data_IF_723944489996
#
_entry.id   IF_723944489996
#
_cell.length_a   1.000
_cell.length_b   1.000
_cell.length_c   1.000
_cell.angle_alpha   90.00
_cell.angle_beta   90.00
_cell.angle_gamma   90.00
#
_symmetry.space_group_name_H-M   'P 1'
#
loop_
_entity.id
_entity.type
_entity.pdbx_description
1 polymer ?
#
# COMPACT_ATOMS: atom_id res chain seq x y z
N UNK A 1 20.72 -7.62 -0.79
CA UNK A 1 19.58 -8.54 -0.04
C UNK A 1 19.06 -8.07 -0.94
N UNK A 2 17.62 -9.19 -1.81
CA UNK A 2 16.86 -9.07 -2.43
C UNK A 2 15.50 -8.60 -1.48
N UNK A 3 14.77 -7.37 -2.15
CA UNK A 3 13.48 -6.71 -1.71
C UNK A 3 12.34 -6.61 -2.65
N UNK A 4 11.36 -6.76 -2.29
CA UNK A 4 10.75 -6.45 -2.90
C UNK A 4 9.42 -5.65 -2.75
N UNK A 5 8.89 -4.73 -3.35
CA UNK A 5 7.58 -3.29 -3.21
C UNK A 5 6.76 -3.96 -3.80
N UNK A 6 5.35 -4.19 -3.57
CA UNK A 6 4.07 -3.97 -4.42
C UNK A 6 3.10 -2.68 -3.57
N UNK A 7 2.04 -2.58 -4.08
CA UNK A 7 0.97 -1.79 -3.25
C UNK A 7 -0.13 -1.34 -4.40
N UNK A 8 -1.56 -1.10 -3.60
CA UNK A 8 -2.32 -0.60 -4.85
C UNK A 8 -3.12 -2.36 -5.91
N UNK A 9 -3.08 -3.03 -5.38
CA UNK A 9 -3.56 -4.93 -6.00
C UNK A 9 -4.99 -4.28 -5.71
N UNK A 10 -5.97 -4.15 -4.69
CA UNK A 10 -7.15 -4.07 -4.69
C UNK A 10 -8.00 -5.53 -4.77
N UNK A 11 -7.18 -6.38 -3.87
CA UNK A 11 -7.64 -7.65 -4.08
C UNK A 11 -9.00 -7.52 -3.75
N UNK A 12 -9.95 -8.21 -4.38
CA UNK A 12 -11.57 -8.66 -4.21
C UNK A 12 -12.26 -9.85 -5.30
N UNK A 13 -13.56 -10.47 -4.54
CA UNK A 13 -13.79 -11.62 -5.58
C UNK A 13 -14.44 -11.37 -6.65
N UNK A 14 -14.74 -10.32 -6.98
CA UNK A 14 -15.34 -9.36 -8.21
C UNK A 14 -13.88 -9.59 -9.36
N UNK A 15 -12.69 -9.59 -8.55
CA UNK A 15 -11.88 -9.34 -9.62
C UNK A 15 -10.49 -10.69 -9.15
N UNK A 16 -10.86 -12.29 -9.63
CA UNK A 16 -10.03 -13.17 -9.52
C UNK A 16 -9.07 -13.52 -10.47
N UNK A 17 -9.12 -12.66 -11.23
CA UNK A 17 -7.52 -12.18 -12.39
C UNK A 17 -6.21 -11.84 -11.37
N UNK A 18 -7.11 -10.37 -10.83
CA UNK A 18 -5.73 -10.27 -9.70
C UNK A 18 -5.60 -11.10 -8.81
N UNK A 19 -6.42 -12.07 -7.79
CA UNK A 19 -5.97 -12.52 -7.20
C UNK A 19 -5.05 -13.66 -7.92
N UNK A 20 -5.08 -14.50 -9.02
CA UNK A 20 -4.34 -15.13 -9.65
C UNK A 20 -2.85 -15.05 -10.11
N UNK A 21 -2.71 -13.29 -10.52
CA UNK A 21 -1.66 -12.79 -10.87
C UNK A 21 -1.09 -12.65 -9.21
N UNK A 22 -1.24 -12.17 -7.99
CA UNK A 22 -0.60 -11.96 -6.97
C UNK A 22 -0.10 -13.43 -6.52
N UNK A 23 -1.18 -14.37 -6.74
CA UNK A 23 -0.62 -15.63 -5.91
C UNK A 23 0.77 -16.58 -7.55
N UNK A 24 0.26 -16.03 -8.49
CA UNK A 24 1.72 -16.59 -9.39
C UNK A 24 2.96 -15.67 -8.86
N UNK A 25 2.43 -14.01 -8.70
CA UNK A 25 3.63 -13.41 -8.44
C UNK A 25 4.51 -13.81 -7.13
N UNK A 26 3.57 -14.15 -5.84
CA UNK A 26 4.22 -14.69 -4.47
C UNK A 26 4.97 -16.25 -5.12
N UNK A 27 4.58 -17.00 -5.43
CA UNK A 27 4.94 -18.05 -5.96
C UNK A 27 6.33 -18.67 -7.28
N UNK A 28 6.05 -17.37 -7.83
CA UNK A 28 7.39 -17.35 -8.79
C UNK A 28 8.20 -16.19 -8.58
N UNK A 29 7.69 -15.25 -8.45
CA UNK A 29 8.78 -14.22 -8.07
C UNK A 29 8.98 -13.77 -6.69
N UNK A 30 8.13 -13.55 -5.65
CA UNK A 30 8.64 -13.08 -4.39
C UNK A 30 9.43 -14.25 -3.68
N UNK A 31 9.18 -16.14 -4.02
CA UNK A 31 9.96 -16.63 -4.03
C UNK A 31 11.34 -16.63 -3.75
N UNK A 32 12.04 -16.41 -2.51
CA UNK A 32 13.55 -16.68 -2.58
C UNK A 32 13.91 -14.94 -2.02
N UNK A 33 12.72 -14.61 -2.47
CA UNK A 33 13.38 -13.06 -1.61
C UNK A 33 13.48 -12.51 -0.30
N UNK A 34 14.06 -12.08 0.23
CA UNK A 34 14.65 -11.74 1.82
C UNK A 34 13.44 -11.10 2.25
N UNK A 35 12.71 -9.65 1.43
CA UNK A 35 11.52 -9.29 2.28
C UNK A 35 10.92 -8.89 1.06
N UNK A 36 9.50 -9.25 1.30
CA UNK A 36 8.35 -8.45 0.77
C UNK A 36 7.65 -7.13 1.68
N UNK A 37 7.73 -6.30 0.79
CA UNK A 37 6.80 -4.57 1.49
C UNK A 37 5.53 -4.68 0.34
N UNK A 38 4.25 -4.64 1.31
CA UNK A 38 2.90 -4.64 1.06
C UNK A 38 2.78 -2.87 1.34
N UNK A 39 2.69 -2.27 0.30
CA UNK A 39 2.72 -0.62 0.73
C UNK A 39 1.35 -0.27 0.84
N UNK A 40 0.02 -0.75 1.34
CA UNK A 40 -1.10 -0.47 1.52
C UNK A 40 -1.66 -0.46 0.28
N UNK A 41 -3.45 -0.61 0.47
CA UNK A 41 -4.49 -0.82 -0.35
C UNK A 41 -4.19 -2.31 -1.32
N UNK A 42 -3.93 -3.23 -0.39
CA UNK A 42 -3.46 -4.67 -1.17
C UNK A 42 -5.42 -4.98 -0.89
N UNK A 43 -6.04 -4.98 -0.35
CA UNK A 43 -6.97 -5.31 -0.31
C UNK A 43 -8.01 -3.77 -0.87
N UNK A 44 -9.20 -4.17 -1.70
CA UNK A 44 -10.19 -3.49 -1.73
C UNK A 44 -10.59 -2.41 -0.67
N UNK A 45 -11.62 -2.94 0.74
CA UNK A 45 -11.87 -2.73 1.84
C UNK A 45 -11.19 -3.71 3.05
N UNK A 46 -10.86 -2.94 3.93
CA UNK A 46 -10.98 -3.83 5.19
C UNK A 46 -12.10 -3.29 6.14
N UNK A 47 -12.20 -3.97 7.09
CA UNK A 47 -13.52 -3.69 7.65
C UNK A 47 -13.52 -4.04 9.28
N UNK A 48 -12.32 -5.20 9.40
CA UNK A 48 -11.77 -5.84 10.39
C UNK A 48 -11.45 -7.03 10.16
N UNK A 49 -10.22 -7.70 10.94
CA UNK A 49 -9.50 -8.67 10.94
C UNK A 49 -10.64 -9.94 11.29
N UNK A 50 -11.72 -9.90 12.29
CA UNK A 50 -12.68 -10.39 12.54
C UNK A 50 -13.88 -11.25 11.25
N UNK A 51 -13.76 -9.98 10.60
CA UNK A 51 -14.30 -10.51 9.00
C UNK A 51 -13.63 -10.20 7.58
N UNK A 52 -12.58 -11.13 7.53
CA UNK A 52 -11.69 -11.64 6.31
C UNK A 52 -12.51 -11.31 5.04
N UNK A 53 -11.86 -10.85 3.94
CA UNK A 53 -12.33 -10.97 2.87
C UNK A 53 -12.62 -12.05 2.27
N UNK A 54 -14.20 -12.66 2.02
CA UNK A 54 -14.93 -14.13 1.39
C UNK A 54 -13.65 -14.20 -0.15
N UNK A 55 -13.49 -15.34 -0.30
CA UNK A 55 -12.95 -16.19 -1.59
C UNK A 55 -11.38 -15.97 -1.15
N UNK A 56 -10.67 -15.08 -0.63
CA UNK A 56 -8.64 -14.59 -0.58
C UNK A 56 -8.60 -15.43 0.53
N UNK A 57 -8.83 -16.68 0.65
CA UNK A 57 -8.04 -17.61 1.74
C UNK A 57 -7.02 -18.14 1.14
N UNK A 58 -7.08 -18.45 -0.06
CA UNK A 58 -5.58 -18.73 -0.92
C UNK A 58 -4.41 -17.97 -0.78
N UNK A 59 -4.81 -16.39 -0.51
CA UNK A 59 -4.32 -15.65 -0.48
C UNK A 59 -3.55 -15.58 0.49
N UNK A 60 -4.34 -15.47 1.89
CA UNK A 60 -3.62 -15.61 3.12
C UNK A 60 -2.89 -16.69 3.48
N UNK A 61 -3.04 -17.64 2.62
CA UNK A 61 -2.68 -18.87 2.86
C UNK A 61 -0.92 -19.19 2.10
N UNK A 62 -0.92 -18.24 0.82
CA UNK A 62 0.35 -17.92 0.16
C UNK A 62 1.24 -17.59 0.93
N UNK A 63 0.72 -15.93 1.23
CA UNK A 63 1.31 -15.24 1.98
C UNK A 63 2.11 -15.86 3.41
N UNK A 64 1.28 -16.40 4.19
CA UNK A 64 1.60 -17.52 4.93
C UNK A 64 2.92 -18.40 4.85
N UNK A 65 2.93 -19.19 4.20
CA UNK A 65 3.57 -20.08 3.15
C UNK A 65 5.19 -19.34 2.52
N UNK A 66 5.15 -18.07 2.14
CA UNK A 66 6.00 -17.47 2.09
C UNK A 66 6.55 -17.19 3.21
N UNK A 67 6.27 -16.41 3.85
CA UNK A 67 6.71 -16.14 5.34
C UNK A 67 7.04 -17.30 6.25
N UNK A 68 6.41 -18.40 6.15
CA UNK A 68 7.20 -19.71 6.86
C UNK A 68 8.43 -19.93 5.88
N UNK A 69 8.54 -20.11 4.71
CA UNK A 69 9.97 -20.24 3.85
C UNK A 69 11.05 -19.16 3.82
N UNK A 70 10.61 -18.05 5.11
CA UNK A 70 12.15 -17.54 5.08
C UNK A 70 11.69 -15.74 4.78
N UNK A 71 11.19 -15.65 3.99
CA UNK A 71 11.20 -14.40 3.13
C UNK A 71 10.19 -13.34 4.11
N UNK A 72 10.85 -11.73 4.54
CA UNK A 72 10.18 -11.53 5.65
C UNK A 72 8.61 -10.47 5.26
N UNK A 73 7.56 -10.67 5.68
CA UNK A 73 6.82 -9.71 5.17
C UNK A 73 6.16 -8.59 6.06
N UNK A 74 5.92 -7.59 5.32
CA UNK A 74 5.55 -6.60 5.99
C UNK A 74 4.61 -6.13 5.41
N UNK A 75 3.75 -5.27 6.36
CA UNK A 75 2.21 -5.16 5.50
C UNK A 75 2.24 -3.13 6.11
N UNK A 76 1.75 -2.10 5.17
CA UNK A 76 1.36 -1.16 5.74
C UNK A 76 0.23 -0.67 4.92
N UNK A 77 -0.44 0.16 6.06
CA UNK A 77 -1.77 0.51 5.54
C UNK A 77 -2.06 1.75 4.62
N UNK A 78 -2.73 0.99 3.63
CA UNK A 78 -3.55 1.72 2.59
C UNK A 78 -4.48 2.88 3.10
N UNK A 79 -5.49 3.90 2.11
CA UNK A 79 -6.44 4.16 2.56
C UNK A 79 -7.72 3.54 2.29
N UNK A 80 -7.43 2.26 1.99
CA UNK A 80 -8.97 1.26 1.76
C UNK A 80 -9.01 -0.31 2.86
N UNK A 81 -7.73 -0.22 3.61
CA UNK A 81 -7.24 -1.43 4.20
C UNK A 81 -6.55 -1.02 5.86
N UNK A 82 -6.87 0.05 6.36
CA UNK A 82 -6.19 0.70 7.44
C UNK A 82 -6.73 0.25 8.62
N UNK A 83 -8.03 -0.86 8.53
CA UNK A 83 -8.43 -1.68 9.70
C UNK A 83 -7.46 -2.89 9.45
N UNK A 84 -6.70 -3.23 8.81
CA UNK A 84 -6.08 -4.61 8.78
C UNK A 84 -5.13 -4.32 9.93
N UNK A 85 -5.23 -5.78 11.20
CA UNK A 85 -4.78 -5.67 12.27
C UNK A 85 -3.90 -6.65 12.55
N UNK A 86 -3.23 -6.79 13.94
CA UNK A 86 -2.34 -8.12 14.72
C UNK A 86 -2.86 -9.29 14.30
N UNK A 87 -4.12 -9.16 14.15
CA UNK A 87 -4.78 -10.91 13.70
C UNK A 87 -4.36 -11.42 12.24
N UNK A 88 -4.58 -10.84 11.36
CA UNK A 88 -4.28 -10.86 9.94
C UNK A 88 -2.47 -10.85 9.81
N UNK A 89 -1.66 -10.28 10.29
CA UNK A 89 -0.98 -10.08 10.82
C UNK A 89 0.28 -11.55 11.34
N UNK A 90 -0.31 -12.41 12.24
CA UNK A 90 -0.40 -13.25 12.91
C UNK A 90 -0.66 -14.48 12.17
N UNK A 91 -2.02 -14.52 11.24
CA UNK A 91 -2.49 -15.54 9.63
C UNK A 91 -1.27 -15.71 9.18
N UNK A 92 -0.66 -14.15 8.57
CA UNK A 92 0.03 -14.79 7.37
C UNK A 92 1.59 -14.59 7.86
N UNK A 93 1.88 -14.44 9.11
CA UNK A 93 3.38 -14.19 9.79
C UNK A 93 4.14 -12.68 9.03
N UNK A 94 3.53 -11.74 9.02
CA UNK A 94 3.74 -10.81 8.71
C UNK A 94 3.90 -9.78 9.80
N UNK A 95 4.04 -8.43 9.60
CA UNK A 95 4.75 -7.23 10.63
C UNK A 95 4.15 -5.89 10.38
N UNK A 96 3.55 -5.45 11.12
CA UNK A 96 2.47 -4.01 10.30
C UNK A 96 3.54 -2.90 10.82
N UNK A 97 3.88 -2.21 9.56
CA UNK A 97 4.72 -0.99 9.32
C UNK A 97 3.83 0.35 9.97
N UNK A 98 4.54 1.30 10.79
CA UNK A 98 4.18 2.33 11.13
C UNK A 98 3.91 3.23 9.03
N UNK A 99 3.31 4.47 9.27
CA UNK A 99 2.84 5.40 7.88
C UNK A 99 3.67 5.62 7.29
N UNK A 100 5.16 5.89 7.92
CA UNK A 100 6.14 6.20 7.39
C UNK A 100 7.70 5.44 8.31
N UNK A 101 8.25 5.21 7.45
CA UNK A 101 9.31 3.87 8.02
C UNK A 101 10.41 4.06 6.96
N UNK A 102 11.49 3.81 7.63
CA UNK A 102 12.81 4.29 6.75
C UNK A 102 13.93 2.54 7.29
N UNK A 103 13.98 1.99 5.77
CA UNK A 103 14.88 1.17 5.53
C UNK A 103 16.25 1.35 5.31
N UNK A 104 17.27 0.73 5.70
CA UNK A 104 18.69 1.33 5.44
C UNK A 104 18.91 0.41 3.95
N UNK A 105 19.85 0.44 3.23
CA UNK A 105 19.95 0.46 1.86
C UNK A 105 21.77 0.89 1.83
N UNK A 106 22.69 0.16 1.22
CA UNK A 106 24.27 0.84 0.64
C UNK A 106 23.75 1.74 0.27
N UNK A 107 23.21 2.83 -1.02
CA UNK A 107 22.89 3.76 -1.29
C UNK A 107 22.03 4.47 -0.87
N UNK A 108 22.11 4.99 0.42
CA UNK A 108 21.38 5.46 1.91
C UNK A 108 19.82 5.25 1.88
N UNK A 109 19.78 5.78 3.29
CA UNK A 109 18.24 5.27 3.82
C UNK A 109 17.21 5.58 3.03
N UNK A 110 15.46 4.93 2.72
CA UNK A 110 14.45 4.68 1.95
C UNK A 110 13.38 4.95 2.27
N UNK A 111 12.80 6.18 2.72
CA UNK A 111 11.70 6.22 3.17
C UNK A 111 10.39 5.43 2.10
N UNK A 112 9.78 4.49 3.19
CA UNK A 112 8.34 3.85 2.71
C UNK A 112 6.84 4.50 3.30
N UNK A 113 6.24 4.78 2.43
CA UNK A 113 5.01 5.30 2.53
C UNK A 113 3.90 4.29 1.65
N UNK A 114 2.45 4.19 2.34
CA UNK A 114 1.19 4.54 1.20
C UNK A 114 1.22 5.29 -0.01
N UNK A 115 1.07 6.61 0.71
CA UNK A 115 1.36 7.68 -0.35
C UNK A 115 -0.10 8.79 -0.38
N UNK A 116 -1.12 8.23 0.61
CA UNK A 116 -2.10 8.94 0.28
C UNK A 116 -2.16 10.69 1.28
N UNK A 117 -1.34 10.15 2.61
CA UNK A 117 -0.47 11.74 3.07
C UNK A 117 -0.34 12.42 2.41
N UNK A 118 0.89 12.38 1.34
CA UNK A 118 1.34 13.22 0.37
C UNK A 118 0.32 14.26 -0.25
N UNK A 119 -0.96 13.81 -0.53
CA UNK A 119 -1.63 14.41 -1.45
C UNK A 119 -2.62 15.91 -0.75
N UNK A 120 -1.87 16.56 -0.39
CA UNK A 120 -2.54 17.64 0.51
C UNK A 120 -3.08 18.90 -0.31
N UNK A 121 -3.21 18.80 -1.28
CA UNK A 121 -3.90 19.51 -2.16
C UNK A 121 -5.70 19.22 -1.92
N UNK A 122 -5.73 17.52 -1.57
CA UNK A 122 -7.40 17.54 -1.51
C UNK A 122 -7.72 17.03 0.17
N UNK A 123 -7.81 18.30 0.72
CA UNK A 123 -8.19 19.41 1.90
C UNK A 123 -9.23 17.96 2.49
N UNK A 124 -10.26 17.46 1.87
CA UNK A 124 -11.62 16.97 1.72
C UNK A 124 -11.07 15.38 2.24
N UNK A 125 -10.27 15.13 1.29
CA UNK A 125 -9.83 13.71 1.44
C UNK A 125 -8.85 13.67 2.89
N UNK A 126 -7.99 14.52 2.58
CA UNK A 126 -7.37 14.91 4.19
C UNK A 126 -7.80 14.96 5.73
N UNK A 127 -9.19 15.36 5.66
CA UNK A 127 -10.26 15.61 6.73
C UNK A 127 -10.85 14.14 7.08
N UNK A 128 -11.35 13.32 6.09
CA UNK A 128 -11.69 12.31 6.15
C UNK A 128 -10.75 11.26 6.38
N UNK A 129 -9.35 11.16 5.83
CA UNK A 129 -7.98 10.06 6.32
C UNK A 129 -7.86 10.54 8.14
N UNK A 130 -7.82 11.87 8.39
CA UNK A 130 -7.61 11.73 9.83
C UNK A 130 -8.83 11.39 10.46
N UNK A 131 -9.89 11.59 10.31
CA UNK A 131 -11.10 11.06 10.82
C UNK A 131 -11.39 9.64 11.03
N UNK A 132 -10.93 8.77 10.10
CA UNK A 132 -10.95 7.04 9.84
C UNK A 132 -9.56 6.85 10.27
N UNK A 133 -8.67 7.66 10.61
CA UNK A 133 -7.59 6.96 11.56
C UNK A 133 -7.15 7.15 12.97
N UNK A 134 -8.13 8.43 13.17
CA UNK A 134 -8.75 8.28 14.60
C UNK A 134 -9.20 6.95 15.35
N UNK A 135 -8.16 6.84 17.07
CA UNK A 135 -8.13 5.72 17.40
C UNK A 135 -9.43 4.97 17.90
N UNK A 136 -10.26 6.63 18.12
CA UNK A 136 -11.75 6.17 18.91
C UNK A 136 -12.83 5.87 17.90
N UNK A 137 -12.47 6.83 16.90
CA UNK A 137 -12.89 6.63 15.71
C UNK A 137 -13.07 4.79 15.14
N UNK A 138 -12.14 4.29 14.83
CA UNK A 138 -11.47 2.85 14.82
C UNK A 138 -11.94 1.61 15.93
N UNK A 139 -11.76 2.10 17.12
CA UNK A 139 -12.96 1.41 18.07
C UNK A 139 -14.11 1.66 17.76
N UNK A 140 -14.74 2.68 17.86
CA UNK A 140 -16.56 2.57 17.65
C UNK A 140 -16.71 2.11 16.58
N UNK A 141 -16.37 1.82 15.10
CA UNK A 141 -16.32 1.36 14.36
C UNK A 141 -16.34 -0.02 14.03
N UNK A 142 -14.88 -0.73 15.11
CA UNK A 142 -14.86 -2.05 14.77
C UNK A 142 -16.10 -2.53 16.32
N UNK A 143 -16.85 -1.87 17.30
CA UNK A 143 -17.37 -2.34 17.72
C UNK A 143 -18.73 -2.77 17.54
N UNK A 144 -19.06 -2.50 16.15
CA UNK A 144 -20.24 -2.67 15.67
C UNK A 144 -20.29 -3.87 15.23
N UNK A 145 -21.51 -4.63 14.23
CA UNK A 145 -21.88 -5.75 13.71
C UNK A 145 -20.94 -6.06 12.41
N UNK A 146 -20.57 -6.89 11.85
CA UNK A 146 -20.17 -6.81 10.93
C UNK A 146 -20.72 -6.81 9.62
N UNK A 147 -22.22 -6.70 10.00
CA UNK A 147 -23.44 -6.03 8.80
C UNK A 147 -23.18 -4.47 8.76
N UNK A 148 -23.44 -3.82 9.67
CA UNK A 148 -23.32 -2.97 10.33
C UNK A 148 -22.08 -1.59 9.45
N UNK A 149 -21.22 -2.50 9.74
CA UNK A 149 -19.57 -2.54 9.19
C UNK A 149 -19.47 -2.27 7.43
N UNK A 150 -20.34 -2.98 6.94
CA UNK A 150 -20.43 -3.57 5.57
C UNK A 150 -20.39 -2.52 5.09
N UNK A 151 -22.35 -1.93 5.45
CA UNK A 151 -23.38 -1.16 5.29
C UNK A 151 -22.52 0.16 5.35
N UNK A 152 -21.83 0.65 6.04
CA UNK A 152 -21.29 1.80 6.70
C UNK A 152 -20.00 1.63 5.28
N UNK A 153 -19.68 0.67 5.02
CA UNK A 153 -18.10 0.55 4.07
C UNK A 153 -18.82 1.05 2.38
N UNK A 154 -19.70 0.13 2.50
CA UNK A 154 -20.40 0.77 0.99
C UNK A 154 -21.24 1.85 0.95
N UNK A 155 -21.49 3.01 2.01
CA UNK A 155 -22.07 4.15 1.48
C UNK A 155 -20.59 5.24 1.36
N UNK A 156 -19.38 4.66 2.04
CA UNK A 156 -18.50 5.39 2.12
C UNK A 156 -17.77 5.43 0.82
N UNK A 157 -17.99 4.39 0.49
CA UNK A 157 -17.17 4.23 -1.10
C UNK A 157 -18.34 5.08 -2.07
N UNK A 158 -19.78 4.74 -2.30
CA UNK A 158 -20.37 5.01 -2.85
C UNK A 158 -20.03 6.98 -2.78
N UNK A 159 -19.97 7.51 -1.72
CA UNK A 159 -19.64 8.78 -1.93
C UNK A 159 -18.28 9.47 -1.90
N UNK A 160 -17.42 8.66 -1.94
CA UNK A 160 -15.80 8.18 -2.86
C UNK A 160 -15.80 8.82 -4.26
N UNK A 161 -16.62 7.49 -4.53
CA UNK A 161 -16.18 7.46 -5.82
C UNK A 161 -17.18 9.26 -6.83
N UNK A 162 -18.48 9.39 -6.05
CA UNK A 162 -18.97 10.15 -6.11
C UNK A 162 -18.11 11.34 -6.53
N UNK A 163 -17.60 12.21 -5.28
CA UNK A 163 -16.14 12.65 -5.37
C UNK A 163 -15.59 13.31 -5.73
N UNK A 164 -14.59 11.45 -6.47
CA UNK A 164 -13.75 11.29 -7.13
C UNK A 164 -13.73 11.64 -8.48
N UNK A 165 -15.41 11.65 -8.95
CA UNK A 165 -15.77 12.33 -10.69
C UNK A 165 -15.36 13.71 -10.90
N UNK A 166 -15.52 14.20 -9.83
CA UNK A 166 -15.69 15.92 -9.74
C UNK A 166 -14.34 16.85 -9.44
N UNK A 167 -13.27 15.75 -9.08
CA UNK A 167 -11.86 16.16 -9.06
C UNK A 167 -10.83 15.82 -9.99
N UNK A 168 -9.93 17.27 -10.52
CA UNK A 168 -9.02 17.37 -11.23
C UNK A 168 -8.09 15.76 -10.79
N UNK A 169 -7.23 15.50 -12.17
CA UNK A 169 -6.20 14.29 -11.87
C UNK A 169 -5.06 15.31 -11.14
N UNK A 170 -4.98 16.35 -11.08
CA UNK A 170 -4.00 17.77 -10.37
C UNK A 170 -4.23 17.06 -9.00
N UNK A 171 -5.50 17.58 -8.78
CA UNK A 171 -5.51 17.43 -7.49
C UNK A 171 -5.21 16.47 -6.49
N UNK A 172 -5.59 14.85 -7.11
CA UNK A 172 -5.34 13.54 -6.80
C UNK A 172 -4.26 13.30 -6.70
N UNK A 173 -3.41 14.16 -7.59
CA UNK A 173 -1.94 13.47 -7.02
C UNK A 173 -1.04 13.92 -5.90
N UNK A 174 0.23 13.68 -6.02
CA UNK A 174 1.02 14.31 -4.67
C UNK A 174 1.24 15.54 -4.81
N UNK A 175 1.33 16.29 -4.00
CA UNK A 175 2.05 17.77 -3.40
C UNK A 175 3.12 17.42 -3.33
N UNK A 176 4.35 18.51 -4.55
CA UNK A 176 5.58 18.41 -4.73
C UNK A 176 6.16 18.71 -3.26
N UNK A 177 5.81 19.96 -2.52
CA UNK A 177 5.79 19.96 -1.64
C UNK A 177 6.24 19.53 -0.35
N UNK A 178 5.09 18.60 -0.42
CA UNK A 178 4.63 17.39 0.78
C UNK A 178 5.83 16.67 0.53
N UNK A 179 5.99 15.99 -0.88
CA UNK A 179 7.15 15.11 -1.06
C UNK A 179 8.41 15.36 -0.31
N UNK A 180 8.87 16.70 -1.10
CA UNK A 180 10.10 17.17 -0.08
C UNK A 180 10.30 17.50 1.14
N UNK A 181 9.47 17.70 1.91
CA UNK A 181 8.68 18.17 2.91
C UNK A 181 9.36 16.52 3.91
N UNK A 182 8.52 15.44 3.28
CA UNK A 182 8.41 14.01 3.96
C UNK A 182 10.02 13.55 3.94
N UNK A 183 10.19 13.44 2.28
CA UNK A 183 11.79 13.38 2.42
C UNK A 183 13.07 13.84 3.32
N UNK A 184 13.08 15.56 3.69
CA UNK A 184 13.51 16.33 4.32
C UNK A 184 13.36 15.87 5.49
N UNK A 185 11.92 15.94 6.78
CA UNK A 185 11.71 15.50 7.80
C UNK A 185 12.66 13.74 8.04
N UNK A 186 11.92 13.21 7.60
CA UNK A 186 13.07 11.75 7.55
C UNK A 186 14.51 11.66 7.36
N UNK A 187 15.19 12.86 6.63
CA UNK A 187 16.55 12.95 6.35
C UNK A 187 16.85 11.73 5.26
N UNK A 188 16.14 11.41 4.25
CA UNK A 188 16.02 10.43 2.92
C UNK A 188 16.58 11.44 1.51
N UNK A 189 17.14 10.71 0.53
CA UNK A 189 17.08 11.36 -0.55
C UNK A 189 15.99 10.19 -1.76
N UNK A 190 15.49 9.39 -0.76
CA UNK A 190 14.66 8.28 -1.61
C UNK A 190 13.25 7.71 -1.07
N UNK A 191 12.36 7.83 -1.98
CA UNK A 191 10.92 7.34 -1.50
C UNK A 191 10.20 6.59 -1.98
N UNK A 192 9.58 5.61 -1.77
CA UNK A 192 8.98 4.42 -2.33
C UNK A 192 7.29 4.62 -2.26
N UNK A 193 6.42 4.98 -2.77
CA UNK A 193 4.73 4.81 -2.46
C UNK A 193 4.29 4.31 -3.82
N UNK A 194 3.06 4.31 -3.07
CA UNK A 194 2.03 3.95 -4.03
C UNK A 194 0.76 5.08 -4.15
N UNK A 195 -0.17 4.10 -4.45
CA UNK A 195 -2.02 5.18 -3.69
C UNK A 195 -1.88 6.20 -4.99
N UNK A 196 -1.46 6.70 -5.95
CA UNK A 196 -1.65 7.63 -6.96
C UNK A 196 -1.80 7.15 -8.74
N UNK A 197 -1.82 5.83 -8.67
CA UNK A 197 -1.55 4.66 -9.47
C UNK A 197 -0.64 5.16 -11.20
N UNK A 198 -0.15 5.88 -10.55
CA UNK A 198 1.13 6.50 -11.95
C UNK A 198 2.53 5.94 -11.48
N UNK A 199 2.73 4.92 -12.09
CA UNK A 199 3.96 3.99 -11.56
C UNK A 199 5.20 4.88 -12.72
N UNK A 200 6.09 5.58 -11.49
CA UNK A 200 7.18 6.24 -12.50
C UNK A 200 8.18 6.51 -11.61
N UNK A 201 9.43 6.90 -12.01
CA UNK A 201 10.74 7.52 -11.23
C UNK A 201 10.79 8.79 -11.47
N UNK A 202 10.73 9.17 -10.37
CA UNK A 202 10.88 10.78 -10.47
C UNK A 202 11.98 11.54 -9.59
N UNK A 203 12.95 12.59 -10.15
CA UNK A 203 13.86 12.95 -9.70
C UNK A 203 12.80 14.17 -8.52
N UNK A 204 13.55 14.67 -7.56
CA UNK A 204 12.96 16.04 -6.88
C UNK A 204 14.04 16.94 -6.60
N UNK A 205 13.94 18.26 -5.97
CA UNK A 205 14.61 18.41 -5.45
C UNK A 205 14.78 18.75 -4.02
N UNK A 206 15.67 18.50 -3.40
CA UNK A 206 16.00 18.25 -2.33
C UNK A 206 17.11 19.81 -1.57
N UNK A 207 16.40 21.13 -1.09
CA UNK A 207 17.37 21.70 -1.21
C UNK A 207 18.35 22.38 -2.09
N UNK A 208 19.48 21.72 -1.67
CA UNK A 208 20.78 22.31 -2.44
C UNK A 208 21.14 21.00 -3.55
N UNK A 209 20.42 19.58 -3.06
CA UNK A 209 20.88 18.58 -3.51
C UNK A 209 19.56 17.47 -4.50
N UNK A 210 19.68 16.37 -4.80
CA UNK A 210 18.22 16.41 -5.36
C UNK A 210 17.90 14.27 -5.11
N UNK A 211 16.86 13.94 -4.82
CA UNK A 211 16.69 12.87 -4.17
C UNK A 211 15.95 12.13 -5.27
N UNK A 212 15.64 10.49 -5.35
CA UNK A 212 14.14 9.97 -5.68
C UNK A 212 12.52 9.49 -5.00
N UNK A 213 12.06 9.58 -6.02
CA UNK A 213 10.63 9.14 -5.52
C UNK A 213 10.24 8.25 -6.87
N UNK A 214 10.21 7.33 -6.19
CA UNK A 214 9.62 6.00 -7.02
C UNK A 214 8.39 5.80 -6.93
N UNK A 215 6.95 5.76 -7.71
CA UNK A 215 5.44 5.28 -7.73
C UNK A 215 5.75 3.97 -7.82
N UNK A 216 4.77 3.13 -6.82
CA UNK A 216 4.74 1.81 -7.33
C UNK A 216 3.05 1.57 -8.82
N UNK A 217 2.78 0.68 -9.48
CA UNK A 217 1.92 0.93 -10.44
C UNK A 217 0.85 0.12 -9.48
N UNK A 218 -0.60 0.42 -9.73
CA UNK A 218 -1.61 -0.42 -9.68
C UNK A 218 -1.90 -1.63 -9.97
N UNK A 219 -2.15 -2.31 -9.90
CA UNK A 219 -2.87 -4.09 -10.70
C UNK A 219 -3.77 -3.75 -11.65
N UNK A 220 -4.43 -2.85 -11.48
CA UNK A 220 -6.10 -2.42 -12.56
C UNK A 220 -5.87 -3.48 -13.97
N UNK A 221 -4.63 -2.94 -14.28
CA UNK A 221 -4.83 -3.50 -15.73
C UNK A 221 -3.27 -4.71 -15.98
N UNK A 222 -2.12 -4.19 -15.44
CA UNK A 222 -1.08 -4.96 -15.23
C UNK A 222 -0.60 -5.01 -13.75
N UNK A 223 0.08 -6.29 -13.20
CA UNK A 223 1.07 -6.73 -12.18
C UNK A 223 2.15 -5.43 -12.07
N UNK A 224 2.26 -4.99 -11.23
CA UNK A 224 3.62 -4.19 -10.96
C UNK A 224 4.24 -4.54 -9.72
N UNK A 225 5.52 -4.54 -9.31
CA UNK A 225 6.57 -4.67 -8.30
C UNK A 225 7.60 -3.55 -8.52
N UNK A 226 8.31 -3.25 -7.08
CA UNK A 226 9.83 -3.22 -7.67
C UNK A 226 10.69 -4.17 -6.90
N UNK A 227 12.07 -4.42 -7.40
CA UNK A 227 12.78 -5.53 -7.00
C UNK A 227 13.75 -4.16 -6.42
N UNK A 228 14.34 -4.48 -5.03
CA UNK A 228 14.93 -3.66 -4.94
C UNK A 228 16.75 -4.89 -4.42
N UNK A 229 17.88 -5.11 -4.55
CA UNK A 229 19.22 -4.97 -4.14
C UNK A 229 20.19 -4.57 -4.15
N UNK A 230 21.51 -4.87 -3.94
CA UNK A 230 22.60 -4.26 -3.74
C UNK A 230 23.13 -3.44 -5.00
N UNK A 231 22.66 -4.02 -5.87
CA UNK A 231 22.95 -3.58 -7.48
C UNK A 231 21.95 -2.26 -7.86
N UNK A 232 21.01 -1.79 -7.13
CA UNK A 232 20.12 -0.96 -7.62
C UNK A 232 18.87 -0.92 -7.39
N UNK A 233 17.56 -0.60 -7.58
CA UNK A 233 16.25 -0.73 -8.47
C UNK A 233 15.82 -0.87 -9.55
N UNK A 234 14.67 -1.60 -10.04
CA UNK A 234 13.98 -1.68 -11.25
C UNK A 234 12.19 -2.02 -10.84
N UNK A 235 11.62 -1.17 -11.02
CA UNK A 235 10.26 -0.87 -11.22
C UNK A 235 9.93 -2.12 -12.30
N UNK A 236 9.15 -2.91 -12.21
CA UNK A 236 8.91 -3.87 -12.90
C UNK A 236 6.95 -4.04 -13.16
N UNK A 237 6.73 -4.21 -14.29
CA UNK A 237 5.45 -4.51 -15.05
C UNK A 237 5.05 -6.03 -15.53
N UNK A 238 3.96 -6.71 -15.47
CA UNK A 238 3.70 -7.86 -15.73
C UNK A 238 2.68 -8.14 -16.45
N UNK A 239 2.04 -8.87 -17.38
CA UNK A 239 0.38 -9.19 -17.90
C UNK A 239 0.07 -10.08 -16.28
N UNK A 240 -1.52 -9.62 -16.72
CA UNK A 240 -2.61 -10.36 -15.76
C UNK A 240 -2.99 -10.82 -16.74
N UNK A 241 -3.08 -12.16 -16.34
CA UNK A 241 -3.60 -13.61 -17.28
C UNK A 241 -5.60 -13.68 -16.80
#
# INVERSE_FOLDING_TARGET
MRRLFASDLHLRPERPDLTGAFLHFLRETASGADELYLLGDIFEAWIGDDAPMPGLDDVYGALAHLSASGTRLYFQHGNRDFLVGEALMARIGGELLPEAFCIEHPAGPILLMHGDQLCTDDAEYLAFRNQVRDANWQRQFLAQSVEQRMAIARQLREASKARGMEKSDEIMDVNPQAVREAMLDAGVEQLIHGHTHRPAVHRNQLGDGSGIRIVLGDWDRRGWYLELDDSGFELIDFPIE
#
